data_IF_151132280223
#
_entry.id   IF_151132280223
#
_cell.length_a   1.000
_cell.length_b   1.000
_cell.length_c   1.000
_cell.angle_alpha   90.00
_cell.angle_beta   90.00
_cell.angle_gamma   90.00
#
_symmetry.space_group_name_H-M   'P 1'
#
loop_
_entity.id
_entity.type
_entity.pdbx_description
1 polymer ?
#
# COMPACT_ATOMS: atom_id res chain seq x y z
N UNK A 1 21.62 0.51 48.65
CA UNK A 1 20.89 1.56 49.66
C UNK A 1 19.27 0.77 49.88
N UNK A 2 18.83 -0.29 51.17
CA UNK A 2 17.66 -0.57 50.89
C UNK A 2 16.62 0.47 50.74
N UNK A 3 15.34 0.40 49.63
CA UNK A 3 14.48 1.43 50.05
C UNK A 3 12.49 0.36 49.65
N UNK A 4 11.77 0.99 49.83
CA UNK A 4 10.54 1.02 50.06
C UNK A 4 10.21 -0.15 49.20
N UNK A 5 10.54 -0.46 48.23
CA UNK A 5 10.60 -1.74 47.09
C UNK A 5 10.92 -3.22 47.78
N UNK A 6 11.84 -3.09 48.87
CA UNK A 6 12.59 -4.41 49.33
C UNK A 6 11.87 -4.94 50.78
N UNK A 7 10.50 -4.06 50.34
CA UNK A 7 9.80 -4.47 51.80
C UNK A 7 9.40 -5.53 52.66
N UNK A 8 8.98 -6.57 50.93
CA UNK A 8 8.80 -8.09 51.35
C UNK A 8 9.67 -8.70 51.95
N UNK A 9 10.75 -8.22 51.70
CA UNK A 9 12.42 -8.84 52.46
C UNK A 9 12.65 -8.30 53.24
N UNK A 10 12.41 -7.18 53.63
CA UNK A 10 12.48 -6.59 55.13
C UNK A 10 11.63 -7.11 56.15
N UNK A 11 10.45 -7.74 55.29
CA UNK A 11 9.72 -7.89 56.61
C UNK A 11 9.69 -9.58 57.03
N UNK A 12 10.63 -10.07 55.78
CA UNK A 12 10.71 -11.45 55.82
C UNK A 12 12.09 -11.90 56.95
N UNK A 13 12.92 -10.74 56.60
CA UNK A 13 14.37 -10.82 57.49
C UNK A 13 13.83 -10.66 59.10
N UNK A 14 12.84 -9.70 58.95
CA UNK A 14 12.26 -9.12 60.47
C UNK A 14 12.12 -10.49 61.13
N UNK A 15 10.96 -11.34 60.21
CA UNK A 15 10.29 -12.46 61.10
C UNK A 15 11.11 -13.14 61.61
N UNK A 16 12.06 -13.52 60.33
CA UNK A 16 13.55 -14.72 61.31
C UNK A 16 14.47 -14.21 62.23
N UNK A 17 15.14 -12.63 62.10
CA UNK A 17 15.17 -12.50 63.37
C UNK A 17 14.30 -12.27 64.68
N UNK A 18 13.33 -12.14 64.79
CA UNK A 18 12.06 -12.25 65.72
C UNK A 18 12.10 -13.32 66.43
N UNK A 19 12.07 -14.63 65.45
CA UNK A 19 11.81 -15.80 65.68
C UNK A 19 13.29 -16.21 66.54
N UNK A 20 14.38 -16.13 66.16
CA UNK A 20 15.48 -16.31 66.95
C UNK A 20 15.53 -15.86 68.33
N UNK A 21 14.88 -14.77 68.73
CA UNK A 21 14.55 -14.12 70.14
C UNK A 21 13.04 -13.96 70.72
N UNK A 22 12.87 -15.59 70.72
CA UNK A 22 11.48 -16.04 70.87
C UNK A 22 9.98 -14.64 70.93
N UNK A 23 10.39 -14.33 70.12
CA UNK A 23 9.23 -13.53 69.95
C UNK A 23 8.22 -13.87 68.45
N UNK A 24 7.02 -14.37 69.03
CA UNK A 24 5.75 -14.83 67.88
C UNK A 24 5.76 -13.48 67.09
N UNK A 25 5.49 -13.99 65.69
CA UNK A 25 4.71 -13.02 65.24
C UNK A 25 4.70 -13.55 63.18
N UNK A 26 3.45 -13.28 62.85
CA UNK A 26 3.00 -13.43 62.00
C UNK A 26 3.65 -13.04 60.73
N UNK A 27 3.25 -13.24 59.77
CA UNK A 27 3.76 -13.18 58.22
C UNK A 27 3.21 -11.45 58.20
N UNK A 28 1.65 -11.41 58.19
CA UNK A 28 0.97 -10.48 58.13
C UNK A 28 1.83 -8.92 59.35
N UNK A 29 1.88 -8.98 60.84
CA UNK A 29 2.53 -8.41 60.82
C UNK A 29 3.58 -7.97 60.94
N UNK A 30 4.44 -8.66 60.49
CA UNK A 30 5.93 -8.12 59.92
C UNK A 30 5.90 -7.58 58.88
N UNK A 31 4.68 -7.50 58.04
CA UNK A 31 4.34 -6.91 57.16
C UNK A 31 4.01 -4.90 57.48
N UNK A 32 2.88 -4.95 58.17
CA UNK A 32 2.43 -4.18 59.08
C UNK A 32 3.59 -3.01 59.64
N UNK A 33 4.67 -3.43 60.30
CA UNK A 33 5.49 -3.43 61.17
C UNK A 33 6.81 -2.56 60.41
N UNK A 34 7.07 -3.42 58.96
CA UNK A 34 7.56 -2.67 57.97
C UNK A 34 6.97 -1.62 57.28
N UNK A 35 6.03 -1.04 57.22
CA UNK A 35 5.29 -0.42 56.46
C UNK A 35 5.12 0.60 57.60
N UNK A 36 5.26 0.27 58.67
CA UNK A 36 5.09 1.96 59.67
C UNK A 36 6.57 2.28 59.89
N UNK A 37 7.69 1.27 59.83
CA UNK A 37 8.93 2.02 59.73
C UNK A 37 8.95 2.70 58.53
N UNK A 38 8.67 2.44 57.48
CA UNK A 38 8.74 3.37 56.40
C UNK A 38 7.70 4.70 55.92
N UNK A 39 7.42 4.68 57.28
CA UNK A 39 6.16 5.73 57.51
C UNK A 39 4.63 5.65 56.85
N UNK A 40 4.38 4.55 56.48
CA UNK A 40 2.78 3.90 56.01
C UNK A 40 2.30 3.89 57.27
N UNK A 41 0.42 4.46 56.89
CA UNK A 41 -0.23 3.52 58.02
C UNK A 41 -0.62 1.97 57.86
N UNK A 42 -0.71 1.30 57.14
CA UNK A 42 -0.46 0.15 56.93
C UNK A 42 0.31 -0.85 56.00
N UNK A 43 0.43 -2.08 55.33
CA UNK A 43 0.81 -2.62 54.65
C UNK A 43 0.23 -2.21 53.35
N UNK A 44 -1.31 -2.45 53.05
CA UNK A 44 -2.21 -2.54 52.34
C UNK A 44 -1.10 -1.11 51.28
N UNK A 45 -1.13 0.28 51.83
CA UNK A 45 -1.28 1.39 51.51
C UNK A 45 0.47 1.71 50.71
N UNK A 46 1.63 0.81 51.29
CA UNK A 46 3.24 0.43 50.58
C UNK A 46 2.94 -0.87 49.77
N UNK A 47 2.32 -1.77 49.70
CA UNK A 47 1.91 -2.29 48.75
C UNK A 47 1.30 -2.04 47.19
N UNK A 48 0.64 -1.19 47.54
CA UNK A 48 -0.29 -0.06 46.49
C UNK A 48 0.95 0.72 46.03
N UNK A 49 2.30 1.40 46.90
CA UNK A 49 3.20 1.84 45.95
C UNK A 49 4.36 1.50 45.60
N UNK A 50 4.31 0.01 45.98
CA UNK A 50 5.59 -1.15 45.20
C UNK A 50 4.76 -1.18 44.54
N UNK A 51 3.47 -1.66 44.02
CA UNK A 51 2.89 -1.79 42.75
C UNK A 51 2.90 -0.75 41.62
N UNK A 52 2.75 0.53 42.16
CA UNK A 52 2.55 1.80 41.25
C UNK A 52 4.04 1.88 40.19
N UNK A 53 5.15 1.63 41.75
CA UNK A 53 6.47 1.82 41.51
C UNK A 53 6.88 0.96 40.19
N UNK A 54 6.99 -0.43 40.42
CA UNK A 54 7.03 -1.42 39.83
C UNK A 54 6.21 -0.83 38.17
N UNK A 55 4.90 -0.89 37.88
CA UNK A 55 4.05 -0.20 36.81
C UNK A 55 5.03 0.87 36.22
N UNK A 56 5.42 1.60 36.98
CA UNK A 56 6.30 2.91 36.36
C UNK A 56 7.99 2.45 35.99
N UNK A 57 8.37 1.41 36.32
CA UNK A 57 9.79 0.91 36.22
C UNK A 57 9.67 0.01 34.65
N UNK A 58 8.33 -0.82 34.37
CA UNK A 58 8.15 -1.24 33.60
C UNK A 58 6.84 -0.28 32.08
N UNK A 59 6.90 0.48 32.65
CA UNK A 59 6.01 1.39 31.40
C UNK A 59 6.87 1.86 30.46
N UNK A 60 6.84 1.10 29.30
CA UNK A 60 7.71 1.57 28.11
C UNK A 60 7.68 3.33 28.18
N UNK A 61 8.74 3.78 28.49
CA UNK A 61 8.76 5.21 27.39
C UNK A 61 8.66 5.91 26.43
N UNK A 62 7.91 6.93 26.40
CA UNK A 62 7.41 7.10 24.71
C UNK A 62 8.41 7.37 24.40
N UNK A 63 8.22 6.10 22.70
CA UNK A 63 9.57 6.16 21.91
C UNK A 63 9.06 6.84 20.97
N UNK A 64 10.09 8.19 20.82
CA UNK A 64 9.80 9.50 19.49
C UNK A 64 9.19 8.67 18.50
N UNK A 65 7.98 8.74 18.24
CA UNK A 65 7.72 8.02 16.62
C UNK A 65 8.93 8.13 15.93
N UNK A 66 9.47 7.26 15.30
CA UNK A 66 10.58 7.25 13.70
C UNK A 66 10.02 8.28 13.27
N UNK A 67 10.71 8.85 12.56
CA UNK A 67 10.46 9.86 11.44
C UNK A 67 10.03 8.92 9.83
N UNK A 68 8.90 9.18 9.74
CA UNK A 68 8.49 8.52 8.63
C UNK A 68 9.11 8.72 7.28
N UNK A 69 9.70 7.88 6.30
CA UNK A 69 10.49 7.85 5.06
C UNK A 69 9.81 8.33 3.71
N UNK A 70 9.65 8.95 3.00
CA UNK A 70 9.40 8.37 1.39
C UNK A 70 9.92 7.10 0.95
N UNK A 71 9.36 6.52 0.21
CA UNK A 71 9.58 4.89 0.24
C UNK A 71 10.05 4.84 -1.17
N UNK A 72 10.46 5.79 -1.98
CA UNK A 72 10.76 6.46 -3.42
C UNK A 72 12.13 6.72 -3.52
N UNK A 73 12.49 7.81 -2.90
CA UNK A 73 13.72 8.44 -2.25
C UNK A 73 14.28 8.56 -1.27
N UNK A 74 13.53 7.91 -0.07
CA UNK A 74 14.20 7.19 0.73
C UNK A 74 14.35 8.84 1.77
N UNK A 75 13.91 9.72 1.60
CA UNK A 75 14.25 10.74 2.91
C UNK A 75 13.51 11.13 3.14
N UNK A 76 13.55 11.64 5.09
CA UNK A 76 12.52 11.80 6.21
C UNK A 76 11.58 12.46 5.86
N UNK A 77 10.38 12.55 6.25
CA UNK A 77 9.40 13.29 7.10
C UNK A 77 9.98 14.93 6.64
N UNK A 78 10.87 15.72 7.93
CA UNK A 78 11.54 16.54 8.00
C UNK A 78 12.23 17.30 6.42
N UNK A 79 13.65 16.17 5.59
CA UNK A 79 13.52 16.66 4.40
C UNK A 79 12.47 16.96 3.01
N UNK A 80 11.80 17.01 3.52
CA UNK A 80 10.39 17.01 2.29
C UNK A 80 9.69 18.34 2.71
N UNK A 81 9.34 18.81 1.57
CA UNK A 81 7.83 19.66 2.14
C UNK A 81 6.62 19.21 2.24
N UNK A 82 5.94 18.11 1.54
CA UNK A 82 4.92 17.23 2.07
C UNK A 82 5.18 15.64 2.14
N UNK A 83 5.01 14.99 2.62
CA UNK A 83 4.96 13.38 2.83
C UNK A 83 3.22 12.82 2.55
N UNK A 84 2.93 12.19 1.91
CA UNK A 84 1.83 11.51 1.83
C UNK A 84 1.50 10.10 2.16
N UNK A 85 0.68 9.99 2.70
CA UNK A 85 0.96 8.28 3.84
C UNK A 85 -0.56 7.82 2.98
N UNK A 86 -0.10 6.76 2.31
CA UNK A 86 -0.97 5.31 2.65
C UNK A 86 -0.55 4.07 2.68
N UNK A 87 -1.86 3.27 2.41
CA UNK A 87 -1.95 1.63 3.08
C UNK A 87 -0.30 1.25 2.98
N UNK A 88 0.52 1.21 3.77
CA UNK A 88 1.96 0.67 4.25
C UNK A 88 2.71 1.07 2.80
N UNK A 89 2.48 2.22 2.49
CA UNK A 89 3.82 3.61 1.76
C UNK A 89 3.81 4.78 1.46
N UNK A 90 4.87 5.51 1.44
CA UNK A 90 4.70 7.11 1.42
C UNK A 90 5.53 7.59 0.57
N UNK A 91 4.89 8.71 0.02
CA UNK A 91 5.51 9.82 -1.47
C UNK A 91 5.65 11.08 -1.09
N UNK A 92 6.46 11.52 -1.40
CA UNK A 92 7.17 13.17 -0.97
C UNK A 92 6.40 14.00 -2.40
N UNK A 93 6.33 14.98 -2.26
CA UNK A 93 5.50 16.17 -2.73
C UNK A 93 6.73 16.26 -4.13
N UNK A 94 7.97 15.77 -4.03
CA UNK A 94 9.01 16.07 -5.24
C UNK A 94 9.01 14.91 -6.41
N UNK A 95 8.83 13.34 -4.94
CA UNK A 95 8.17 12.10 -6.09
C UNK A 95 7.24 12.02 -6.97
N UNK A 96 6.48 12.75 -6.30
CA UNK A 96 5.25 12.71 -7.27
C UNK A 96 5.66 13.91 -8.80
N UNK A 97 5.87 14.83 -8.48
CA UNK A 97 6.33 15.82 -9.72
C UNK A 97 7.05 15.11 -10.38
N UNK A 98 7.68 14.03 -10.20
CA UNK A 98 8.80 13.13 -11.11
C UNK A 98 7.81 12.35 -11.56
N UNK A 99 6.86 11.62 -11.04
CA UNK A 99 6.19 10.54 -11.51
C UNK A 99 4.66 11.55 -12.51
N UNK A 100 4.83 12.52 -11.79
CA UNK A 100 3.42 13.24 -13.18
C UNK A 100 4.22 13.58 -14.34
N UNK A 101 5.53 14.21 -14.29
CA UNK A 101 5.95 14.56 -15.22
C UNK A 101 6.36 13.17 -16.21
N UNK A 102 7.12 12.01 -16.09
CA UNK A 102 6.79 10.47 -16.62
C UNK A 102 5.40 10.27 -17.31
N UNK A 103 4.70 10.43 -16.34
CA UNK A 103 3.24 10.31 -16.74
C UNK A 103 2.73 11.43 -17.68
N UNK A 104 2.98 12.38 -17.66
CA UNK A 104 2.90 13.53 -18.65
C UNK A 104 3.48 13.02 -19.92
N UNK A 105 4.49 12.45 -19.82
CA UNK A 105 5.34 12.15 -21.17
C UNK A 105 4.70 11.17 -21.96
N UNK A 106 4.30 10.00 -21.16
CA UNK A 106 3.33 9.02 -21.58
C UNK A 106 2.19 9.70 -21.63
N UNK A 107 1.40 10.12 -21.72
CA UNK A 107 0.26 10.94 -21.74
C UNK A 107 -0.21 12.04 -22.67
N UNK A 108 1.10 12.57 -23.35
CA UNK A 108 1.48 13.34 -24.37
C UNK A 108 1.19 11.77 -25.47
N UNK A 109 1.99 11.05 -25.66
CA UNK A 109 1.41 9.96 -26.51
C UNK A 109 0.16 9.84 -26.81
N UNK A 110 -0.96 9.52 -25.50
CA UNK A 110 -2.11 9.45 -25.38
C UNK A 110 -2.87 10.47 -26.08
N UNK A 111 -2.55 11.90 -25.72
CA UNK A 111 -3.09 13.22 -26.46
C UNK A 111 -3.19 12.96 -28.07
N UNK A 112 -1.59 12.69 -28.41
CA UNK A 112 -1.16 12.57 -29.83
C UNK A 112 -2.06 11.36 -30.28
N UNK A 113 -2.70 10.39 -30.20
CA UNK A 113 -3.11 9.71 -30.07
C UNK A 113 -4.38 9.34 -29.82
N UNK A 114 -4.99 9.65 -29.15
CA UNK A 114 -6.47 9.73 -28.29
C UNK A 114 -7.29 10.46 -30.19
N UNK A 115 -7.01 11.33 -31.09
CA UNK A 115 -7.65 11.52 -32.42
C UNK A 115 -7.42 10.09 -33.22
N UNK A 116 -7.19 9.31 -33.20
CA UNK A 116 -7.41 7.57 -33.61
C UNK A 116 -8.41 6.87 -32.90
N UNK A 117 -8.70 7.12 -31.85
CA UNK A 117 -9.64 6.41 -30.98
C UNK A 117 -10.46 6.58 -31.66
N UNK A 118 -11.56 5.30 -32.13
CA UNK A 118 -12.89 5.43 -32.35
C UNK A 118 -14.20 6.12 -32.06
N UNK A 119 -14.44 6.96 -32.16
CA UNK A 119 -15.82 7.97 -31.43
C UNK A 119 -16.24 7.09 -30.16
N UNK A 120 -16.05 7.16 -29.21
CA UNK A 120 -16.55 7.35 -27.74
C UNK A 120 -17.58 8.23 -27.54
N UNK A 121 -18.28 9.05 -28.41
CA UNK A 121 -19.37 10.03 -27.79
C UNK A 121 -19.09 11.44 -28.22
N UNK A 122 -17.80 11.71 -29.11
CA UNK A 122 -17.74 12.98 -29.43
C UNK A 122 -18.02 13.20 -30.92
N UNK A 123 -19.06 13.33 -31.18
CA UNK A 123 -19.63 14.03 -32.62
C UNK A 123 -19.75 15.42 -32.71
N UNK A 124 -18.40 15.87 -32.48
CA UNK A 124 -17.55 17.10 -33.26
C UNK A 124 -17.71 16.77 -34.44
N UNK A 125 -18.12 17.41 -35.39
CA UNK A 125 -18.56 17.16 -36.97
C UNK A 125 -16.95 17.91 -37.12
N UNK A 126 -16.72 18.91 -36.46
CA UNK A 126 -15.16 19.24 -37.25
C UNK A 126 -14.32 18.62 -36.62
N UNK A 127 -14.26 17.62 -36.19
CA UNK A 127 -12.58 16.56 -35.66
C UNK A 127 -12.40 15.54 -36.95
N UNK A 128 -11.22 15.45 -37.60
CA UNK A 128 -11.47 14.89 -38.89
C UNK A 128 -11.56 13.39 -38.33
N UNK A 129 -11.48 12.70 -39.30
CA UNK A 129 -11.71 11.06 -39.02
C UNK A 129 -10.44 10.29 -38.71
N UNK A 130 -10.46 9.45 -37.93
CA UNK A 130 -9.21 8.57 -37.43
C UNK A 130 -7.79 7.93 -38.81
N UNK A 131 -9.11 7.70 -39.57
CA UNK A 131 -8.28 7.71 -41.23
C UNK A 131 -7.60 8.39 -41.63
N UNK A 132 -8.62 10.15 -42.00
CA UNK A 132 -7.91 11.44 -42.08
C UNK A 132 -6.41 11.95 -41.39
N UNK A 133 -6.84 11.56 -40.37
CA UNK A 133 -5.43 11.97 -39.13
C UNK A 133 -4.20 10.90 -39.42
N UNK A 134 -4.27 9.93 -39.35
CA UNK A 134 -3.34 9.13 -39.67
C UNK A 134 -2.73 9.13 -41.36
N UNK A 135 -3.49 9.49 -42.25
CA UNK A 135 -2.74 10.22 -43.81
C UNK A 135 -2.45 11.32 -43.87
N UNK A 136 -2.13 12.37 -42.86
CA UNK A 136 -1.48 13.18 -42.25
C UNK A 136 -0.28 13.56 -41.10
N UNK A 137 -0.53 12.31 -40.75
CA UNK A 137 0.37 11.83 -39.21
C UNK A 137 2.20 11.52 -40.71
N UNK A 138 3.26 12.08 -40.02
CA UNK A 138 4.12 11.13 -41.18
C UNK A 138 4.69 9.44 -40.66
N UNK A 139 5.61 8.99 -41.34
CA UNK A 139 5.51 7.56 -41.29
C UNK A 139 6.29 7.17 -39.83
N UNK A 140 7.21 8.07 -39.40
CA UNK A 140 7.90 8.34 -38.47
C UNK A 140 7.13 7.79 -37.20
N UNK A 141 6.09 8.64 -36.97
CA UNK A 141 5.45 8.88 -36.12
C UNK A 141 4.23 7.87 -36.20
N UNK A 142 4.05 7.78 -37.11
CA UNK A 142 2.77 6.63 -37.59
C UNK A 142 3.21 4.94 -36.86
N UNK A 143 4.44 4.71 -37.20
CA UNK A 143 4.96 3.80 -37.19
C UNK A 143 5.56 3.39 -35.57
N UNK A 144 5.95 4.50 -34.50
CA UNK A 144 5.72 5.01 -33.28
C UNK A 144 4.18 4.68 -32.40
N UNK A 145 3.30 5.17 -33.54
CA UNK A 145 1.72 4.81 -32.94
C UNK A 145 1.90 3.20 -32.78
N UNK A 146 2.02 2.70 -34.21
CA UNK A 146 1.71 1.36 -34.45
C UNK A 146 2.47 0.29 -33.56
N UNK A 147 3.39 0.45 -32.53
CA UNK A 147 4.14 0.13 -31.74
C UNK A 147 3.57 0.22 -30.48
N UNK A 148 3.26 1.56 -29.77
CA UNK A 148 2.34 1.53 -28.51
C UNK A 148 1.02 0.68 -28.99
N UNK A 149 0.66 1.22 -29.96
CA UNK A 149 -0.95 0.05 -30.09
C UNK A 149 -0.73 -1.47 -29.98
N UNK A 150 -0.01 -1.57 -30.37
CA UNK A 150 0.35 -2.80 -30.03
C UNK A 150 0.88 -3.61 -28.78
N UNK A 151 1.70 -2.65 -27.80
CA UNK A 151 1.53 -3.22 -26.12
C UNK A 151 0.66 -3.01 -25.60
N UNK A 152 -0.10 -1.68 -26.05
CA UNK A 152 -1.94 -1.75 -25.67
C UNK A 152 -2.46 -3.11 -25.75
N UNK A 153 -2.65 -3.51 -26.98
CA UNK A 153 -3.28 -4.96 -27.44
C UNK A 153 -2.84 -5.29 -26.22
N UNK A 154 -1.63 -6.30 -26.69
CA UNK A 154 -0.58 -7.29 -25.61
C UNK A 154 -1.30 -6.78 -24.21
N UNK A 155 -0.86 -5.77 -23.53
CA UNK A 155 -1.41 -5.47 -22.27
C UNK A 155 -3.06 -5.75 -21.66
N UNK A 156 -3.51 -5.10 -23.06
CA UNK A 156 -5.20 -5.49 -22.52
C UNK A 156 -5.52 -6.99 -22.34
N UNK A 157 -4.66 -7.93 -23.76
CA UNK A 157 -5.45 -9.16 -23.87
C UNK A 157 -4.51 -9.87 -22.60
N UNK A 158 -3.48 -9.67 -22.15
CA UNK A 158 -3.16 -10.39 -20.99
C UNK A 158 -4.32 -10.13 -19.72
N UNK A 159 -4.64 -9.01 -19.75
CA UNK A 159 -5.63 -8.72 -18.56
C UNK A 159 -6.74 -9.43 -18.74
N UNK A 160 -7.45 -9.15 -19.80
CA UNK A 160 -8.91 -10.30 -20.64
C UNK A 160 -8.59 -11.25 -20.17
N UNK A 161 -7.38 -12.33 -20.43
CA UNK A 161 -7.07 -13.85 -19.80
C UNK A 161 -7.02 -14.17 -18.13
N UNK A 162 -6.75 -12.66 -17.57
CA UNK A 162 -6.67 -13.12 -16.21
C UNK A 162 -8.27 -12.66 -15.42
N UNK A 163 -9.03 -11.61 -15.96
CA UNK A 163 -10.38 -11.56 -15.87
C UNK A 163 -11.21 -12.65 -16.21
N UNK A 164 -10.96 -13.08 -17.54
CA UNK A 164 -11.28 -14.58 -17.72
C UNK A 164 -11.47 -16.07 -16.86
N UNK A 165 -10.15 -16.28 -16.56
CA UNK A 165 -10.10 -17.14 -15.40
C UNK A 165 -10.13 -16.63 -14.19
N UNK A 166 -10.65 -15.42 -13.80
CA UNK A 166 -11.08 -15.15 -12.62
C UNK A 166 -12.68 -15.64 -12.10
N UNK A 167 -12.97 -14.87 -13.53
CA UNK A 167 -14.74 -15.23 -13.99
C UNK A 167 -15.05 -17.02 -13.76
N UNK A 168 -13.89 -18.07 -14.65
CA UNK A 168 -14.26 -19.37 -14.34
C UNK A 168 -13.97 -20.10 -13.04
N UNK A 169 -13.71 -19.46 -12.11
CA UNK A 169 -12.96 -20.02 -10.97
C UNK A 169 -14.57 -20.49 -10.26
N UNK A 170 -14.98 -21.51 -9.49
CA UNK A 170 -16.13 -22.10 -8.91
C UNK A 170 -15.96 -21.33 -7.35
N UNK A 171 -17.33 -21.27 -6.38
CA UNK A 171 -17.29 -21.30 -5.16
C UNK A 171 -16.48 -22.13 -4.33
N UNK A 172 -15.41 -21.10 -3.43
CA UNK A 172 -13.93 -22.13 -2.79
C UNK A 172 -13.26 -22.54 -3.69
N UNK A 173 -12.81 -22.18 -4.40
CA UNK A 173 -11.42 -22.17 -5.35
C UNK A 173 -10.51 -21.14 -4.85
N UNK A 174 -9.07 -21.02 -4.96
CA UNK A 174 -8.10 -20.42 -4.14
C UNK A 174 -7.74 -19.55 -5.43
N UNK A 175 -7.77 -18.66 -5.76
CA UNK A 175 -7.11 -17.96 -6.68
C UNK A 175 -5.61 -17.74 -6.42
N UNK A 176 -5.19 -17.70 -5.38
CA UNK A 176 -3.82 -17.38 -5.16
C UNK A 176 -2.74 -18.59 -5.68
N UNK A 177 -3.94 -19.47 -6.16
CA UNK A 177 -2.79 -21.09 -7.00
C UNK A 177 -3.12 -20.78 -7.82
N UNK A 178 -3.65 -19.47 -9.05
CA UNK A 178 -3.34 -19.66 -10.16
C UNK A 178 -2.06 -18.83 -10.48
N UNK A 179 -1.24 -19.01 -11.17
CA UNK A 179 0.09 -18.76 -11.92
C UNK A 179 -0.64 -17.69 -12.35
N UNK A 180 -1.14 -16.76 -12.82
CA UNK A 180 -1.74 -15.94 -13.41
C UNK A 180 -2.16 -14.59 -12.48
N UNK A 181 -3.07 -15.38 -11.76
CA UNK A 181 -3.47 -14.70 -10.78
C UNK A 181 -2.79 -14.23 -9.39
N UNK A 182 -2.01 -15.12 -9.43
CA UNK A 182 -0.87 -14.98 -8.24
C UNK A 182 -0.18 -13.67 -8.75
N UNK A 183 -0.12 -13.20 -9.95
CA UNK A 183 0.67 -11.82 -10.07
C UNK A 183 0.40 -10.32 -9.45
N UNK A 184 1.49 -9.81 -8.41
CA UNK A 184 1.22 -8.76 -7.94
C UNK A 184 0.38 -7.48 -8.46
N UNK A 185 0.25 -7.21 -9.97
CA UNK A 185 -0.13 -6.68 -11.16
C UNK A 185 -1.51 -7.02 -10.76
N UNK A 186 -2.32 -8.07 -10.34
CA UNK A 186 -3.51 -8.90 -10.55
C UNK A 186 -4.00 -8.88 -9.42
N UNK A 187 -3.11 -9.06 -8.22
CA UNK A 187 -4.21 -8.95 -6.83
C UNK A 187 -5.42 -8.34 -6.89
N UNK A 188 -5.81 -7.02 -7.24
CA UNK A 188 -7.08 -6.28 -7.26
C UNK A 188 -8.12 -6.99 -7.79
N UNK A 189 -8.03 -8.16 -8.83
CA UNK A 189 -8.96 -9.12 -8.85
C UNK A 189 -9.66 -10.01 -8.18
N UNK A 190 -8.95 -10.41 -7.15
CA UNK A 190 -9.13 -11.20 -5.99
C UNK A 190 -10.25 -10.63 -5.10
N UNK A 191 -10.64 -9.32 -5.11
CA UNK A 191 -11.78 -9.02 -4.34
C UNK A 191 -12.63 -8.47 -5.04
N UNK A 192 -13.18 -8.46 -6.24
CA UNK A 192 -14.05 -8.15 -6.98
C UNK A 192 -15.04 -8.86 -6.97
N UNK A 193 -16.22 -8.17 -7.09
CA UNK A 193 -17.26 -9.25 -7.08
C UNK A 193 -17.53 -9.59 -8.80
N UNK A 194 -18.22 -10.66 -8.74
CA UNK A 194 -18.55 -11.29 -10.48
C UNK A 194 -19.44 -10.04 -11.15
N UNK A 195 -20.32 -9.33 -10.85
CA UNK A 195 -21.14 -8.50 -11.43
C UNK A 195 -19.68 -7.49 -12.03
N UNK A 196 -18.60 -6.98 -11.05
CA UNK A 196 -17.53 -5.85 -11.25
C UNK A 196 -16.63 -6.86 -12.17
N UNK A 197 -16.27 -7.71 -12.57
CA UNK A 197 -15.60 -8.95 -13.36
C UNK A 197 -16.57 -8.54 -14.28
N UNK A 198 -17.67 -8.74 -14.47
CA UNK A 198 -18.31 -9.06 -15.53
C UNK A 198 -18.19 -7.38 -16.59
N UNK A 199 -18.07 -6.30 -15.43
CA UNK A 199 -18.22 -4.95 -15.86
C UNK A 199 -16.29 -4.44 -16.67
N UNK A 200 -15.65 -4.88 -15.95
CA UNK A 200 -14.11 -5.18 -16.33
C UNK A 200 -13.63 -6.03 -17.21
N UNK A 201 -14.71 -6.99 -17.93
CA UNK A 201 -14.23 -7.84 -19.00
C UNK A 201 -15.11 -6.51 -20.02
N UNK A 202 -16.14 -5.96 -20.05
CA UNK A 202 -16.58 -5.59 -20.92
C UNK A 202 -15.66 -4.23 -21.74
N UNK A 203 -15.79 -3.92 -20.47
CA UNK A 203 -14.40 -2.93 -20.60
C UNK A 203 -13.26 -2.90 -21.47
N UNK A 204 -13.09 -4.20 -21.02
CA UNK A 204 -10.95 -4.14 -21.20
C UNK A 204 -11.43 -5.00 -22.60
N UNK A 205 -12.27 -5.71 -23.21
CA UNK A 205 -13.17 -5.84 -24.43
C UNK A 205 -13.34 -4.92 -25.42
N UNK A 206 -13.82 -3.78 -25.12
CA UNK A 206 -14.61 -2.51 -25.50
C UNK A 206 -12.62 -1.89 -25.92
N UNK A 207 -11.92 -1.81 -24.91
CA UNK A 207 -10.38 -0.98 -24.89
C UNK A 207 -9.80 -1.92 -26.46
N UNK A 208 -9.71 -3.25 -25.58
CA UNK A 208 -8.77 -4.09 -26.76
C UNK A 208 -9.70 -3.51 -28.14
N UNK A 209 -10.91 -3.59 -28.69
CA UNK A 209 -11.09 -3.44 -29.76
C UNK A 209 -10.81 -1.75 -30.39
N UNK A 210 -11.05 -0.76 -29.44
CA UNK A 210 -10.03 0.44 -30.04
C UNK A 210 -8.73 0.25 -30.35
N UNK A 211 -7.78 -0.69 -29.32
CA UNK A 211 -6.37 -0.52 -29.69
C UNK A 211 -6.28 -1.16 -31.28
N UNK A 212 -6.82 -2.41 -31.49
CA UNK A 212 -7.14 -3.07 -32.43
C UNK A 212 -7.39 -2.27 -33.90
N UNK A 213 -8.59 -1.89 -33.73
CA UNK A 213 -8.84 -0.42 -35.02
C UNK A 213 -7.92 0.72 -35.23
N UNK A 214 -7.34 1.05 -34.23
CA UNK A 214 -6.05 2.19 -34.35
C UNK A 214 -5.09 1.07 -35.23
N UNK A 215 -4.67 0.39 -34.57
CA UNK A 215 -3.42 -0.29 -35.23
C UNK A 215 -4.03 -0.80 -36.88
N UNK A 216 -4.81 -1.38 -37.32
CA UNK A 216 -5.50 -1.59 -38.77
C UNK A 216 -5.37 0.18 -39.47
N UNK A 217 -5.79 1.07 -38.69
CA UNK A 217 -5.80 2.44 -39.30
C UNK A 217 -4.33 2.71 -39.88
N UNK A 218 -3.45 2.60 -39.04
CA UNK A 218 -1.84 3.09 -39.19
C UNK A 218 -1.31 2.40 -39.81
N UNK A 219 -1.52 0.63 -39.66
CA UNK A 219 -0.82 -0.19 -40.14
C UNK A 219 -1.15 -0.22 -41.77
N UNK A 220 -2.33 -0.12 -42.01
CA UNK A 220 -2.81 -0.17 -43.69
C UNK A 220 -2.06 1.56 -44.32
N UNK A 221 -2.22 2.53 -43.84
CA UNK A 221 -1.91 3.54 -44.05
C UNK A 221 -0.15 3.30 -44.29
N UNK A 222 0.71 2.92 -43.54
CA UNK A 222 2.04 2.63 -43.84
C UNK A 222 2.28 1.77 -44.80
N UNK A 223 1.25 0.85 -45.01
CA UNK A 223 1.20 -0.31 -46.33
C UNK A 223 1.33 0.53 -47.38
N UNK A 224 -0.15 1.33 -47.51
CA UNK A 224 -0.16 2.07 -48.63
C UNK A 224 0.83 2.88 -49.43
N UNK A 225 1.80 3.75 -48.39
CA UNK A 225 2.67 4.37 -48.42
C UNK A 225 3.89 3.71 -48.94
N UNK A 226 3.96 2.53 -48.74
CA UNK A 226 4.73 1.83 -49.28
C UNK A 226 5.17 1.28 -49.87
N UNK A 227 3.77 0.83 -50.94
CA UNK A 227 3.83 0.19 -51.93
C UNK A 227 3.88 1.57 -53.49
N UNK A 228 3.57 2.57 -52.48
CA UNK A 228 3.55 3.92 -53.26
C UNK A 228 5.92 4.40 -54.13
N UNK A 229 6.23 3.64 -52.52
CA UNK A 229 7.72 4.17 -52.71
C UNK A 229 8.77 3.03 -53.56
N UNK A 230 8.13 1.91 -53.99
CA UNK A 230 8.16 0.79 -54.69
C UNK A 230 8.04 1.05 -56.24
#
# INVERSE_FOLDING_TARGET
MRDFRDAKAMAQSLRHALQSRAVETTHSESLELIAKAFGYDNWNILSAKIEAAERAAVAPEPEAPQPLHCSFCSKSQHDVRKLIAGPGVYICDKCVEVCLDVIREEGKFDKVFAPLKPDEGSRDPSRPGALELARGTSNEELAEYAEHGRKGVERTRFMLQAIERRLAMRKGDDPTRDAILALPGLAFLQGKSHAELLTLQRNSQNELRRYEEALRIATTVLAERGEQAG
#
